data_IF_045479389151
#
_entry.id   IF_045479389151
#
_cell.length_a   1.000
_cell.length_b   1.000
_cell.length_c   1.000
_cell.angle_alpha   90.00
_cell.angle_beta   90.00
_cell.angle_gamma   90.00
#
_symmetry.space_group_name_H-M   'P 1'
#
loop_
_entity.id
_entity.type
_entity.pdbx_description
1 polymer ?
#
# COMPACT_ATOMS: atom_id res chain seq x y z
N UNK A 1 7.54 -10.07 -13.15
CA UNK A 1 7.50 -11.06 -12.13
C UNK A 1 8.83 -10.75 -11.40
N UNK A 2 8.21 -9.64 -10.93
CA UNK A 2 9.54 -8.90 -9.75
C UNK A 2 8.58 -8.88 -8.26
N UNK A 3 7.80 -8.73 -7.82
CA UNK A 3 7.06 -8.66 -7.04
C UNK A 3 6.84 -9.65 -5.71
N UNK A 4 7.04 -10.72 -6.19
CA UNK A 4 7.54 -11.63 -5.15
C UNK A 4 8.31 -12.09 -4.61
N UNK A 5 9.47 -11.33 -5.01
CA UNK A 5 10.94 -11.50 -4.36
C UNK A 5 11.03 -10.33 -3.48
N UNK A 6 10.73 -9.25 -3.56
CA UNK A 6 11.01 -7.92 -2.66
C UNK A 6 10.00 -8.35 -1.26
N UNK A 7 8.46 -8.94 -1.69
CA UNK A 7 7.96 -9.13 -0.76
C UNK A 7 8.60 -10.40 0.37
N UNK A 8 9.40 -10.88 -0.52
CA UNK A 8 10.32 -12.28 0.09
C UNK A 8 11.11 -12.02 1.03
N UNK A 9 12.19 -10.46 0.19
CA UNK A 9 12.96 -9.77 0.97
C UNK A 9 12.56 -9.10 2.63
N UNK A 10 11.99 -8.73 2.37
CA UNK A 10 10.76 -7.97 3.36
C UNK A 10 10.48 -9.23 4.28
N UNK A 11 10.21 -10.22 3.82
CA UNK A 11 9.80 -11.26 4.74
C UNK A 11 11.44 -12.22 5.89
N UNK A 12 11.81 -11.66 4.88
CA UNK A 12 13.67 -12.12 5.11
C UNK A 12 14.33 -11.42 6.31
N UNK A 13 14.30 -10.07 5.93
CA UNK A 13 15.15 -8.61 6.75
C UNK A 13 14.22 -8.38 7.92
N UNK A 14 12.85 -8.28 7.71
CA UNK A 14 12.37 -8.34 8.99
C UNK A 14 12.66 -9.78 10.17
N UNK A 15 13.06 -9.39 11.36
CA UNK A 15 13.13 -10.18 12.08
C UNK A 15 12.10 -10.24 12.97
N UNK A 16 10.59 -10.02 12.81
CA UNK A 16 9.48 -9.97 13.61
C UNK A 16 9.71 -11.17 14.63
N UNK A 17 10.27 -10.49 16.07
CA UNK A 17 10.80 -11.06 16.85
C UNK A 17 9.63 -12.53 17.57
N UNK A 18 8.51 -12.44 18.39
CA UNK A 18 7.45 -13.17 18.49
C UNK A 18 6.58 -13.02 17.67
N UNK A 19 6.41 -11.68 17.37
CA UNK A 19 5.22 -11.75 16.36
C UNK A 19 5.75 -12.34 14.89
N UNK A 20 4.45 -12.68 14.18
CA UNK A 20 4.30 -13.32 12.84
C UNK A 20 3.93 -12.54 11.97
N UNK A 21 4.60 -11.94 11.05
CA UNK A 21 4.46 -11.00 9.90
C UNK A 21 3.38 -12.12 8.80
N UNK A 22 1.90 -11.75 9.33
CA UNK A 22 0.64 -12.36 8.19
C UNK A 22 -0.05 -11.34 6.90
N UNK A 23 0.16 -12.09 5.47
CA UNK A 23 0.22 -11.51 4.74
C UNK A 23 -1.83 -11.70 4.77
N UNK A 24 -3.12 -10.98 4.42
CA UNK A 24 -4.32 -10.75 4.53
C UNK A 24 -4.66 -11.65 3.28
N UNK A 25 -4.35 -10.89 2.71
CA UNK A 25 -4.72 -10.72 1.12
C UNK A 25 -3.41 -10.12 -0.18
N UNK A 26 -3.91 -10.54 -1.11
CA UNK A 26 -2.94 -10.27 -2.42
C UNK A 26 -3.78 -9.99 -3.98
N UNK A 27 -3.69 -8.90 -4.35
CA UNK A 27 -4.52 -8.47 -5.68
C UNK A 27 -4.06 -7.87 -6.49
N UNK A 28 -3.54 -8.38 -7.93
CA UNK A 28 -2.87 -7.80 -9.09
C UNK A 28 -3.77 -6.69 -9.38
N UNK A 29 -3.59 -5.52 -9.15
CA UNK A 29 -3.92 -4.18 -9.92
C UNK A 29 -3.53 -3.92 -11.26
N UNK A 30 -4.30 -3.52 -12.58
CA UNK A 30 -4.16 -3.00 -13.76
C UNK A 30 -4.16 -1.11 -13.70
N UNK A 31 -4.89 -0.64 -12.62
CA UNK A 31 -4.52 0.97 -12.90
C UNK A 31 -5.32 1.17 -11.57
N UNK A 32 -5.35 2.23 -11.10
CA UNK A 32 -5.80 3.25 -9.88
C UNK A 32 -7.37 2.81 -9.62
N UNK A 33 -8.09 2.57 -10.16
CA UNK A 33 -9.77 2.17 -9.81
C UNK A 33 -9.50 1.18 -9.59
N UNK A 34 -9.35 -0.13 -9.97
CA UNK A 34 -8.90 -1.33 -9.64
C UNK A 34 -8.42 -1.43 -8.03
N UNK A 35 -7.39 -0.38 -7.47
CA UNK A 35 -7.21 -0.42 -6.74
C UNK A 35 -7.87 -0.12 -5.72
N UNK A 36 -8.33 1.09 -5.52
CA UNK A 36 -9.42 1.69 -4.90
C UNK A 36 -10.96 1.29 -4.74
N UNK A 37 -11.35 0.51 -5.63
CA UNK A 37 -12.44 -0.54 -5.36
C UNK A 37 -12.05 -1.78 -4.29
N UNK A 38 -10.63 -2.26 -4.80
CA UNK A 38 -10.40 -3.13 -3.68
C UNK A 38 -10.19 -2.88 -2.28
N UNK A 39 -9.52 -1.16 -2.28
CA UNK A 39 -9.65 -0.86 -0.70
C UNK A 39 -10.66 -0.80 -0.26
N UNK A 40 -12.19 -0.65 -0.84
CA UNK A 40 -13.36 -0.53 -0.98
C UNK A 40 -14.34 -1.63 -0.14
N UNK A 41 -13.21 -2.31 -0.65
CA UNK A 41 -14.02 -4.05 -0.27
C UNK A 41 -13.37 -4.30 1.07
N UNK A 42 -12.00 -3.81 1.33
CA UNK A 42 -11.74 -4.21 2.59
C UNK A 42 -12.29 -3.16 3.53
N UNK A 43 -12.55 -2.15 3.60
CA UNK A 43 -13.13 -1.01 4.41
C UNK A 43 -14.53 -1.74 4.45
N UNK A 44 -15.10 -2.15 3.80
CA UNK A 44 -16.80 -2.11 4.20
C UNK A 44 -16.51 -3.73 4.90
N UNK A 45 -15.56 -4.49 4.87
CA UNK A 45 -15.42 -5.93 5.77
C UNK A 45 -14.98 -5.30 6.77
N UNK A 46 -13.70 -4.43 7.27
CA UNK A 46 -13.26 -4.13 8.42
C UNK A 46 -13.05 -2.24 8.57
N UNK A 47 -13.72 -1.61 8.76
CA UNK A 47 -13.51 -0.04 8.57
C UNK A 47 -12.68 0.09 9.90
N UNK A 48 -12.72 -0.35 11.08
CA UNK A 48 -12.24 0.19 12.10
C UNK A 48 -10.60 -0.69 12.59
N UNK A 49 -10.48 -1.28 11.63
CA UNK A 49 -8.92 -1.46 11.76
C UNK A 49 -8.29 -0.94 11.21
N UNK A 50 -6.79 -1.22 11.34
CA UNK A 50 -5.50 -0.71 10.54
C UNK A 50 -5.11 -1.67 9.58
N UNK A 51 -4.79 -0.99 8.63
CA UNK A 51 -4.89 -1.93 7.42
C UNK A 51 -3.27 -1.54 6.98
N UNK A 52 -2.48 -2.02 6.77
CA UNK A 52 -0.95 -2.24 6.26
C UNK A 52 -0.88 -2.74 4.84
N UNK A 53 -0.69 -1.92 4.05
CA UNK A 53 -0.57 -2.34 2.51
C UNK A 53 0.25 -2.28 2.22
N UNK A 54 1.45 -3.26 1.79
CA UNK A 54 2.29 -2.99 0.51
C UNK A 54 1.94 -2.92 -0.60
N UNK A 55 2.11 -1.65 -1.52
CA UNK A 55 2.53 -1.38 -2.98
C UNK A 55 3.33 -2.03 -4.10
N UNK A 56 3.19 -2.71 -4.51
CA UNK A 56 4.50 -3.40 -5.38
C UNK A 56 4.43 -2.54 -6.67
N UNK A 57 4.40 -1.45 -6.99
CA UNK A 57 4.07 -0.79 -8.75
C UNK A 57 4.99 0.62 -8.78
N UNK A 58 4.68 0.77 -9.95
CA UNK A 58 5.68 2.41 -10.24
C UNK A 58 5.18 3.28 -9.20
N UNK A 59 6.16 3.76 -9.34
CA UNK A 59 6.22 5.16 -8.41
C UNK A 59 4.69 6.31 -8.58
N UNK A 60 4.63 6.44 -9.90
CA UNK A 60 3.65 7.21 -10.74
C UNK A 60 2.24 7.01 -10.31
N UNK A 61 2.09 5.47 -10.38
CA UNK A 61 0.73 4.22 -9.85
C UNK A 61 0.77 4.60 -8.41
N UNK A 62 1.72 4.21 -7.66
CA UNK A 62 1.53 4.88 -5.94
C UNK A 62 0.98 5.78 -5.93
N UNK A 63 1.42 6.76 -6.71
CA UNK A 63 1.32 8.85 -6.09
C UNK A 63 0.00 8.43 -6.29
N UNK A 64 -0.68 8.21 -7.45
CA UNK A 64 -2.47 8.01 -7.70
C UNK A 64 -2.87 7.55 -7.18
N UNK A 65 -2.90 6.21 -6.79
CA UNK A 65 -3.03 5.36 -5.68
C UNK A 65 -3.65 6.11 -4.25
N UNK A 66 -2.26 6.97 -3.57
CA UNK A 66 -2.56 7.08 -2.48
C UNK A 66 -2.89 8.29 -2.74
N UNK A 67 -2.94 9.41 -3.49
CA UNK A 67 -3.65 10.16 -3.64
C UNK A 67 -5.43 9.94 -3.38
N UNK A 68 -6.01 9.65 -5.17
CA UNK A 68 -7.46 8.63 -5.15
C UNK A 68 -7.94 8.25 -3.80
N UNK A 69 -6.79 7.54 -2.94
CA UNK A 69 -7.65 7.38 -1.54
C UNK A 69 -7.66 8.40 -0.67
N UNK A 70 -6.80 9.09 -0.34
CA UNK A 70 -6.73 10.22 0.36
C UNK A 70 -7.67 10.84 0.16
N UNK A 71 -8.32 11.59 -1.33
CA UNK A 71 -9.58 12.21 -1.73
C UNK A 71 -10.75 11.55 -1.60
N UNK A 72 -10.78 10.04 -1.59
CA UNK A 72 -12.05 9.25 -1.37
C UNK A 72 -12.71 9.53 -0.02
N UNK A 73 -13.92 9.85 0.36
CA UNK A 73 -14.29 9.90 1.58
C UNK A 73 -15.14 9.03 2.22
N UNK A 74 -15.02 7.82 1.87
CA UNK A 74 -15.50 6.65 2.44
C UNK A 74 -14.51 5.60 2.57
N UNK A 75 -13.15 5.83 2.24
CA UNK A 75 -12.13 5.34 3.29
C UNK A 75 -11.58 6.32 4.00
N UNK A 76 -11.26 4.91 5.25
CA UNK A 76 -10.25 5.60 6.71
C UNK A 76 -9.07 6.08 6.01
N UNK A 77 -8.53 7.85 6.34
CA UNK A 77 -7.64 8.22 6.25
C UNK A 77 -6.05 7.64 7.19
N UNK A 78 -6.96 7.46 8.38
CA UNK A 78 -5.77 7.53 9.22
C UNK A 78 -5.71 5.77 9.81
N UNK A 79 -6.86 4.78 9.19
CA UNK A 79 -6.87 3.39 9.29
C UNK A 79 -5.78 2.73 8.52
N UNK A 80 -5.07 3.50 7.58
CA UNK A 80 -4.58 2.69 6.52
C UNK A 80 -2.94 3.34 6.10
N UNK A 81 -1.70 2.26 6.31
CA UNK A 81 -0.60 2.46 6.35
C UNK A 81 -0.06 2.15 5.00
N UNK A 82 0.59 2.88 4.07
CA UNK A 82 1.31 2.02 2.88
C UNK A 82 2.65 1.95 3.11
N UNK A 83 3.23 0.96 2.40
CA UNK A 83 4.65 0.76 2.40
C UNK A 83 4.79 0.39 0.98
N UNK A 84 5.33 1.84 0.23
CA UNK A 84 5.85 1.51 -1.01
C UNK A 84 7.41 1.05 -1.39
N UNK A 85 7.18 -0.62 -1.94
CA UNK A 85 8.01 -1.41 -2.63
C UNK A 85 8.02 -1.01 -4.26
N UNK A 86 9.34 -0.23 -4.15
CA UNK A 86 9.63 0.49 -5.24
C UNK A 86 10.55 2.16 -5.30
N UNK A 87 10.74 2.40 -3.82
CA UNK A 87 11.26 3.52 -3.99
C UNK A 87 12.95 3.82 -4.35
N UNK A 88 13.69 3.05 -5.42
CA UNK A 88 15.40 2.91 -5.60
C UNK A 88 15.40 4.20 -6.10
N UNK A 89 14.20 5.10 -6.60
CA UNK A 89 14.00 6.68 -6.67
C UNK A 89 13.15 7.20 -6.25
N UNK A 90 13.50 8.33 -5.64
CA UNK A 90 12.65 9.46 -5.47
C UNK A 90 11.66 9.20 -4.21
N UNK A 91 12.67 9.36 -3.08
CA UNK A 91 12.54 9.54 -1.49
C UNK A 91 12.70 10.89 -1.32
N UNK A 92 12.64 12.23 -2.44
CA UNK A 92 12.97 13.21 -2.14
C UNK A 92 12.11 13.95 -2.72
N UNK A 93 11.34 13.60 -3.79
CA UNK A 93 10.29 14.28 -4.51
C UNK A 93 8.74 14.75 -4.31
N UNK A 94 8.37 13.65 -3.54
CA UNK A 94 6.59 12.98 -3.19
C UNK A 94 6.49 14.20 -2.09
N UNK A 95 7.19 14.46 -1.18
CA UNK A 95 6.70 15.64 0.09
C UNK A 95 6.95 17.04 -0.60
N UNK A 96 7.38 17.66 -1.39
CA UNK A 96 7.44 19.00 -1.74
C UNK A 96 6.06 19.36 -2.23
N UNK A 97 5.61 18.75 -2.74
CA UNK A 97 4.21 19.53 -3.50
C UNK A 97 3.04 19.37 -2.53
N UNK A 98 3.42 19.41 -0.94
CA UNK A 98 2.24 19.45 -0.29
C UNK A 98 2.20 20.68 0.52
N UNK A 99 3.17 21.80 0.46
CA UNK A 99 3.13 22.85 0.98
C UNK A 99 2.66 24.30 -0.28
#
# INVERSE_FOLDING_TARGET
>A
MLGLLRLQQIYQGLRPGNETFHVETVKRIANVSDAIEFLRTIEELNRWSRKHIVLDCSTELAKDIVVSHVRDITLGKRTYHYLLSGLSEIIADCFKEYK
#
